data_IF_876073111059
#
_entry.id   IF_876073111059
#
_cell.length_a   1.000
_cell.length_b   1.000
_cell.length_c   1.000
_cell.angle_alpha   90.00
_cell.angle_beta   90.00
_cell.angle_gamma   90.00
#
_symmetry.space_group_name_H-M   'P 1'
#
loop_
_entity.id
_entity.type
_entity.pdbx_description
1 polymer ?
#
# COMPACT_ATOMS: atom_id res chain seq x y z
N UNK A 1 -7.45 -20.30 -4.82
CA UNK A 1 -7.91 -19.16 -3.95
C UNK A 1 -7.71 -19.08 -2.80
N UNK A 2 -7.51 -18.08 -2.31
CA UNK A 2 -7.33 -17.90 -0.55
C UNK A 2 -8.16 -16.50 -0.65
N UNK A 3 -9.09 -16.83 -0.27
CA UNK A 3 -10.28 -15.66 0.03
C UNK A 3 -9.87 -15.19 1.42
N UNK A 4 -9.59 -13.50 1.14
CA UNK A 4 -9.41 -12.76 2.10
C UNK A 4 -10.87 -12.35 3.12
N UNK A 5 -12.09 -12.75 2.60
CA UNK A 5 -13.15 -12.51 2.92
C UNK A 5 -14.31 -13.80 3.08
N UNK A 6 -14.29 -13.98 4.37
CA UNK A 6 -15.37 -15.17 5.09
C UNK A 6 -16.49 -14.85 4.70
N UNK A 7 -17.54 -15.66 4.65
CA UNK A 7 -18.41 -16.09 4.25
C UNK A 7 -19.29 -16.88 5.24
N UNK A 8 -19.55 -16.05 6.11
CA UNK A 8 -20.75 -16.63 7.28
C UNK A 8 -22.49 -16.50 7.18
N UNK A 9 -23.09 -17.87 7.18
CA UNK A 9 -24.62 -17.45 7.18
C UNK A 9 -25.40 -17.77 8.55
N UNK A 10 -25.71 -16.79 8.57
CA UNK A 10 -27.06 -17.14 9.90
C UNK A 10 -27.93 -16.39 9.62
N UNK A 11 -29.52 -17.64 9.64
CA UNK A 11 -31.01 -17.49 9.47
C UNK A 11 -31.50 -17.26 8.17
N UNK A 12 -31.03 -16.84 6.69
CA UNK A 12 -31.07 -16.13 5.55
C UNK A 12 -30.40 -15.17 5.28
N UNK A 13 -29.10 -14.13 5.66
CA UNK A 13 -27.73 -13.78 5.50
C UNK A 13 -26.56 -14.24 5.53
N UNK A 14 -26.07 -13.46 4.83
CA UNK A 14 -24.68 -14.04 4.18
C UNK A 14 -24.10 -12.43 5.16
N UNK A 15 -22.76 -13.00 5.85
CA UNK A 15 -22.15 -11.73 6.44
C UNK A 15 -20.94 -12.26 5.61
N UNK A 16 -20.47 -11.53 5.04
CA UNK A 16 -18.88 -11.45 4.78
C UNK A 16 -17.71 -10.44 5.53
N UNK A 17 -16.97 -10.83 6.49
CA UNK A 17 -15.59 -10.38 7.03
C UNK A 17 -14.73 -10.56 6.40
N UNK A 18 -14.28 -9.39 6.50
CA UNK A 18 -12.15 -9.29 5.73
C UNK A 18 -11.40 -9.44 6.84
N UNK A 19 -10.55 -10.53 6.59
CA UNK A 19 -9.41 -10.69 7.76
C UNK A 19 -8.63 -9.41 7.51
N UNK A 20 -8.66 -8.28 8.12
CA UNK A 20 -7.99 -7.62 7.70
C UNK A 20 -6.54 -7.70 7.84
N UNK A 21 -6.31 -8.00 9.26
CA UNK A 21 -4.66 -8.63 10.01
C UNK A 21 -4.20 -10.01 8.92
N UNK A 22 -5.01 -10.72 8.34
CA UNK A 22 -4.37 -11.41 7.46
C UNK A 22 -3.68 -10.99 6.12
N UNK A 23 -4.80 -10.15 5.62
CA UNK A 23 -4.79 -8.91 4.38
C UNK A 23 -3.16 -7.72 4.66
N UNK A 24 -2.90 -7.56 5.94
CA UNK A 24 -1.98 -6.54 5.77
C UNK A 24 -0.84 -7.26 5.83
N UNK A 25 -1.23 -8.35 6.72
CA UNK A 25 0.53 -9.30 6.62
C UNK A 25 1.17 -9.72 5.44
N UNK A 26 0.24 -10.08 4.53
CA UNK A 26 0.24 -10.47 3.31
C UNK A 26 1.13 -9.34 2.07
N UNK A 27 -0.08 -8.08 2.82
CA UNK A 27 0.91 -6.77 1.73
C UNK A 27 2.02 -6.33 2.30
N UNK A 28 2.15 -6.80 3.32
CA UNK A 28 3.43 -6.21 3.95
C UNK A 28 4.26 -7.18 3.19
N UNK A 29 4.20 -8.33 2.83
CA UNK A 29 5.39 -9.36 2.96
C UNK A 29 5.71 -9.30 1.14
N UNK A 30 4.83 -8.27 0.57
CA UNK A 30 4.48 -8.55 -0.80
C UNK A 30 5.70 -7.27 -1.39
N UNK A 31 4.74 -6.41 -0.63
CA UNK A 31 5.86 -4.70 -0.36
C UNK A 31 7.05 -4.90 -0.30
N UNK A 32 7.83 -6.17 0.69
CA UNK A 32 8.82 -5.85 1.22
C UNK A 32 9.80 -6.72 0.22
N UNK A 33 9.19 -8.07 -0.44
CA UNK A 33 9.57 -8.67 -1.66
C UNK A 33 10.25 -7.46 -2.70
N UNK A 34 9.09 -6.69 -3.03
CA UNK A 34 9.56 -5.99 -4.07
C UNK A 34 10.11 -4.64 -4.10
N UNK A 35 10.00 -4.31 -2.91
CA UNK A 35 10.84 -3.25 -2.45
C UNK A 35 12.57 -3.11 -2.22
N UNK A 36 13.07 -4.37 -1.85
CA UNK A 36 13.83 -5.17 -2.11
C UNK A 36 14.82 -5.15 -3.31
N UNK A 37 14.03 -5.71 -4.79
CA UNK A 37 14.10 -6.27 -5.94
C UNK A 37 14.54 -5.22 -6.45
N UNK A 38 13.47 -3.81 -6.40
CA UNK A 38 13.57 -2.79 -7.36
C UNK A 38 14.63 -1.78 -6.32
N UNK A 39 15.49 -1.57 -7.28
CA UNK A 39 16.54 -0.08 -6.31
C UNK A 39 15.66 1.03 -6.55
N UNK A 40 15.12 1.04 -7.34
CA UNK A 40 14.38 2.25 -7.43
C UNK A 40 13.24 3.12 -7.08
N UNK A 41 12.84 1.65 -6.12
CA UNK A 41 11.54 2.05 -4.68
C UNK A 41 12.29 2.91 -3.91
N UNK A 42 11.72 3.47 -3.14
CA UNK A 42 12.22 4.34 -2.20
C UNK A 42 11.19 4.43 -0.79
N UNK A 43 9.79 4.01 -0.88
CA UNK A 43 9.47 3.88 0.07
C UNK A 43 7.72 2.96 -0.65
N UNK A 44 6.85 2.79 0.05
CA UNK A 44 6.09 2.07 0.01
C UNK A 44 5.09 1.80 1.31
N UNK A 45 3.94 2.65 0.65
CA UNK A 45 3.52 3.29 1.99
C UNK A 45 1.52 2.24 1.65
N UNK A 46 1.30 1.70 2.92
CA UNK A 46 -0.28 1.24 2.83
C UNK A 46 -1.22 2.63 3.35
N UNK A 47 -1.94 3.17 2.20
CA UNK A 47 -3.00 4.10 3.27
C UNK A 47 -4.49 3.85 2.80
N UNK A 48 -4.98 4.78 2.50
CA UNK A 48 -6.77 4.22 2.59
C UNK A 48 -7.35 4.11 3.59
N UNK A 49 -8.64 3.70 3.70
CA UNK A 49 -9.47 2.86 4.27
C UNK A 49 -8.95 1.51 5.12
N UNK A 50 -8.20 0.88 4.86
CA UNK A 50 -7.40 -0.48 5.35
C UNK A 50 -6.52 -0.33 6.35
N UNK A 51 -5.91 1.54 6.10
CA UNK A 51 -4.97 2.04 7.12
C UNK A 51 -5.56 2.28 8.27
N UNK A 52 -6.64 2.87 7.99
CA UNK A 52 -7.53 3.24 9.15
C UNK A 52 -8.69 2.30 9.53
N UNK A 53 -8.25 0.97 9.66
CA UNK A 53 -9.18 -0.14 9.95
C UNK A 53 -10.48 0.07 10.04
N UNK A 54 -10.76 0.73 8.73
CA UNK A 54 -12.30 0.94 8.27
C UNK A 54 -12.82 0.21 6.59
N UNK A 55 -12.09 -0.20 6.34
CA UNK A 55 -12.23 -1.33 5.20
C UNK A 55 -13.20 -1.96 5.39
N UNK A 56 -14.02 -2.05 4.44
CA UNK A 56 -15.27 -3.21 4.20
C UNK A 56 -14.74 -4.39 2.86
N UNK A 57 -15.02 -5.64 2.99
CA UNK A 57 -15.10 -6.79 2.48
C UNK A 57 -15.18 -6.49 0.80
N UNK A 58 -15.77 -5.11 0.68
CA UNK A 58 -15.79 -4.29 -1.35
C UNK A 58 -14.52 -3.16 -1.51
N UNK A 59 -14.18 -2.84 -0.08
CA UNK A 59 -13.05 -2.28 -0.12
C UNK A 59 -11.44 -2.50 -0.87
N UNK A 60 -10.93 -1.20 -1.89
CA UNK A 60 -9.72 -1.66 -2.26
C UNK A 60 -8.75 -0.89 -1.59
N UNK A 61 -7.37 -1.84 -1.55
CA UNK A 61 -5.95 -1.34 -0.68
C UNK A 61 -5.32 -0.64 -1.90
N UNK A 62 -5.50 0.83 -1.19
CA UNK A 62 -4.55 1.88 -1.89
C UNK A 62 -3.12 1.56 -1.07
N UNK A 63 -1.87 1.97 -2.04
CA UNK A 63 -0.71 1.68 -2.08
C UNK A 63 -0.02 2.90 -2.59
N UNK A 64 0.71 3.54 -1.54
CA UNK A 64 1.60 4.24 -2.75
C UNK A 64 2.84 3.97 -2.19
N UNK A 65 3.56 4.17 -3.82
CA UNK A 65 4.59 3.51 -4.16
C UNK A 65 5.52 5.14 -4.45
N UNK A 66 6.17 5.67 -3.83
CA UNK A 66 7.60 6.29 -4.27
C UNK A 66 8.92 6.11 -4.52
N UNK A 67 9.11 6.40 -5.97
CA UNK A 67 9.93 5.96 -6.84
C UNK A 67 11.27 7.01 -6.89
N UNK A 68 12.28 6.72 -7.16
CA UNK A 68 13.81 7.70 -6.79
C UNK A 68 13.76 8.57 -8.03
N UNK A 69 13.30 7.80 -9.85
CA UNK A 69 12.79 8.93 -10.46
C UNK A 69 12.10 7.88 -11.46
N UNK A 70 11.55 8.64 -12.61
CA UNK A 70 10.45 7.62 -13.65
C UNK A 70 10.83 8.91 -14.79
N UNK A 71 10.57 8.65 -15.82
CA UNK A 71 10.13 9.13 -16.71
C UNK A 71 9.00 9.03 -17.35
N UNK A 72 8.06 7.96 -17.24
CA UNK A 72 6.99 7.84 -17.83
C UNK A 72 6.06 8.42 -17.26
N UNK A 73 4.94 8.74 -18.18
CA UNK A 73 3.68 9.74 -17.52
C UNK A 73 3.06 8.57 -16.33
N UNK A 74 1.97 9.53 -15.64
CA UNK A 74 1.52 8.74 -14.20
C UNK A 74 0.79 7.57 -14.80
N UNK A 75 -0.28 7.45 -16.32
CA UNK A 75 -1.00 6.83 -16.21
C UNK A 75 0.01 5.53 -17.09
N UNK A 76 1.08 5.56 -17.31
CA UNK A 76 2.20 4.41 -18.37
C UNK A 76 2.46 3.61 -16.74
N UNK A 77 2.75 4.84 -15.66
CA UNK A 77 3.14 4.19 -14.47
C UNK A 77 2.08 3.29 -13.66
N UNK A 78 0.77 3.60 -13.47
CA UNK A 78 -0.43 3.17 -13.12
C UNK A 78 -0.54 1.73 -13.61
N UNK A 79 -0.34 1.83 -15.01
CA UNK A 79 -0.72 0.11 -15.47
C UNK A 79 0.75 -0.51 -15.36
N UNK A 80 1.67 -0.36 -15.40
CA UNK A 80 3.00 -1.27 -15.08
C UNK A 80 3.12 -1.53 -13.59
N UNK A 81 2.27 -0.95 -12.55
CA UNK A 81 2.91 -1.00 -11.34
C UNK A 81 1.53 -1.74 -10.62
N UNK A 82 0.17 -1.72 -11.26
CA UNK A 82 -0.54 -2.53 -11.06
C UNK A 82 -0.54 -3.74 -11.70
N UNK A 83 0.35 -3.87 -12.94
CA UNK A 83 0.58 -5.41 -13.15
C UNK A 83 1.53 -6.34 -12.67
N UNK A 84 2.68 -5.55 -11.79
CA UNK A 84 4.07 -5.96 -11.12
C UNK A 84 3.24 -6.27 -9.47
N UNK A 85 2.47 -5.51 -9.39
CA UNK A 85 1.50 -6.21 -7.96
C UNK A 85 0.55 -7.32 -7.75
N UNK A 86 0.99 -8.29 -7.82
CA UNK A 86 -0.22 -9.36 -7.64
C UNK A 86 -0.51 -9.71 -6.39
N UNK A 87 -1.81 -9.82 -6.03
CA UNK A 87 -2.17 -9.98 -4.74
C UNK A 87 -4.02 -10.86 -5.10
N UNK A 88 -4.46 -11.64 -4.83
CA UNK A 88 -6.04 -11.68 -4.73
C UNK A 88 -6.74 -10.93 -4.46
N UNK A 89 -6.67 -9.62 -4.08
CA UNK A 89 -7.32 -8.69 -3.91
C UNK A 89 -7.53 -7.32 -4.40
N UNK A 90 -8.55 -7.04 -4.82
CA UNK A 90 -8.39 -5.36 -5.31
C UNK A 90 -7.42 -4.28 -4.77
N UNK A 91 -6.33 -4.22 -5.57
CA UNK A 91 -5.50 -2.85 -5.52
C UNK A 91 -5.58 -1.72 -6.34
N UNK A 92 -5.23 -0.39 -5.63
CA UNK A 92 -5.05 0.55 -6.19
C UNK A 92 -3.65 1.21 -5.82
N UNK A 93 -3.01 1.32 -7.27
CA UNK A 93 -1.58 1.68 -6.74
C UNK A 93 -1.38 3.10 -7.58
N UNK A 94 -0.30 4.31 -6.49
CA UNK A 94 -0.55 5.50 -6.89
C UNK A 94 1.26 5.15 -6.80
N UNK A 95 1.78 5.00 -8.10
CA UNK A 95 3.15 5.31 -8.43
C UNK A 95 3.80 7.07 -8.68
N UNK A 96 4.11 7.19 -7.79
CA UNK A 96 4.65 8.54 -7.84
C UNK A 96 5.91 8.80 -7.85
N UNK A 97 7.08 9.70 -8.26
CA UNK A 97 8.43 10.13 -7.64
C UNK A 97 8.70 11.06 -6.64
N UNK A 98 9.39 10.97 -6.47
CA UNK A 98 10.14 11.83 -5.40
C UNK A 98 10.03 13.36 -5.82
N UNK A 99 9.90 13.78 -7.00
CA UNK A 99 9.32 14.86 -7.64
C UNK A 99 8.34 15.45 -6.87
N UNK A 100 7.20 14.73 -6.43
CA UNK A 100 5.91 14.41 -6.97
C UNK A 100 5.25 14.59 -5.34
N UNK A 101 6.09 14.65 -4.49
CA UNK A 101 5.81 14.68 -3.00
C UNK A 101 4.63 15.46 -2.39
N UNK A 102 4.49 16.52 -3.51
CA UNK A 102 3.73 17.80 -2.70
C UNK A 102 2.47 17.02 -3.32
N UNK A 103 1.79 16.41 -4.25
CA UNK A 103 0.71 15.96 -4.41
C UNK A 103 0.08 15.71 -2.70
N UNK A 104 -1.39 16.18 -2.70
CA UNK A 104 -2.43 15.72 -2.09
C UNK A 104 -2.03 14.18 -1.51
N UNK A 105 -2.56 13.44 -2.12
CA UNK A 105 -2.83 12.21 -1.94
C UNK A 105 -1.38 11.54 -1.43
N UNK A 106 -0.28 11.94 -1.94
CA UNK A 106 0.64 11.67 -1.46
C UNK A 106 1.18 12.17 -0.23
N UNK A 107 1.07 13.45 0.21
CA UNK A 107 0.53 13.86 1.58
C UNK A 107 0.44 13.31 2.57
N UNK A 108 -1.51 12.67 1.89
CA UNK A 108 -1.87 12.11 2.99
C UNK A 108 -1.44 10.74 3.58
N UNK A 109 -1.21 9.96 2.64
CA UNK A 109 -0.30 8.74 2.38
C UNK A 109 0.82 8.74 3.59
N UNK A 110 1.37 9.96 3.17
CA UNK A 110 2.45 9.77 3.98
C UNK A 110 2.56 10.28 5.38
N UNK A 111 1.54 11.05 5.75
CA UNK A 111 0.67 11.17 7.16
C UNK A 111 0.26 10.51 8.13
N UNK A 112 -0.74 9.21 7.23
CA UNK A 112 -1.48 8.54 7.47
C UNK A 112 -1.57 7.29 7.61
N UNK A 113 -0.76 6.82 6.77
CA UNK A 113 -0.47 5.51 5.76
C UNK A 113 0.63 4.70 6.61
N UNK A 114 0.20 3.55 6.66
CA UNK A 114 1.14 2.70 7.40
C UNK A 114 2.56 2.12 6.24
N UNK A 115 3.94 2.68 6.94
CA UNK A 115 5.15 2.17 5.97
C UNK A 115 5.14 0.87 6.07
N UNK A 116 5.18 -0.23 4.54
CA UNK A 116 5.44 -0.94 4.38
C UNK A 116 6.92 -1.66 4.25
N UNK A 117 7.45 -0.33 3.21
CA UNK A 117 8.96 -0.72 2.76
C UNK A 117 9.95 0.64 2.86
N UNK A 118 10.41 0.82 3.75
CA UNK A 118 11.79 2.31 3.16
C UNK A 118 13.04 1.78 3.06
N UNK A 119 13.49 2.69 2.38
CA UNK A 119 15.08 2.58 1.71
C UNK A 119 15.55 3.57 2.47
N UNK A 120 16.74 3.43 3.25
CA UNK A 120 17.34 4.66 3.69
C UNK A 120 18.41 4.97 2.59
N UNK A 121 17.60 6.35 2.06
CA UNK A 121 17.67 7.22 1.42
C UNK A 121 18.66 8.54 2.00
N UNK A 122 19.81 9.16 1.45
CA UNK A 122 20.68 9.85 1.68
C UNK A 122 20.14 10.79 1.71
N UNK A 123 19.13 11.29 0.29
CA UNK A 123 18.22 12.23 -0.15
C UNK A 123 17.52 12.83 1.26
N UNK A 124 17.69 13.84 1.06
CA UNK A 124 17.25 14.84 2.65
C UNK A 124 15.80 15.02 2.73
N UNK A 125 14.85 14.57 2.37
CA UNK A 125 13.46 15.38 2.41
C UNK A 125 12.45 14.20 2.66
N UNK A 126 12.78 13.27 3.17
CA UNK A 126 11.55 12.37 4.06
C UNK A 126 11.79 12.34 5.74
N UNK A 127 12.43 13.37 6.33
CA UNK A 127 12.81 13.49 7.55
C UNK A 127 11.39 13.26 8.45
N UNK A 128 10.17 13.13 7.58
CA UNK A 128 9.20 13.80 8.60
C UNK A 128 8.06 12.38 8.63
N UNK A 129 8.41 11.71 10.08
CA UNK A 129 7.51 10.67 9.90
C UNK A 129 8.30 9.43 10.90
N UNK A 130 8.92 9.88 11.44
CA UNK A 130 9.40 8.06 12.22
C UNK A 130 7.97 7.26 12.93
N UNK A 131 7.29 6.98 11.84
CA UNK A 131 6.31 5.66 13.26
C UNK A 131 6.99 4.82 13.92
N UNK A 132 6.83 5.06 15.15
CA UNK A 132 7.62 4.32 16.39
C UNK A 132 6.61 3.08 16.22
N UNK A 133 7.25 2.19 15.75
CA UNK A 133 6.50 0.44 15.92
C UNK A 133 6.46 0.31 17.15
N UNK A 134 5.30 0.58 17.67
CA UNK A 134 5.21 -0.09 19.08
C UNK A 134 4.76 -1.65 19.35
N UNK A 135 6.34 -2.15 19.12
CA UNK A 135 6.01 -3.37 19.48
C UNK A 135 5.62 -3.78 20.92
N UNK A 136 4.29 -4.26 20.73
CA UNK A 136 3.85 -5.07 22.11
C UNK A 136 3.77 -6.52 21.79
#
# INVERSE_FOLDING_TARGET
MRSFVVEESLNSVKVFWLEQEKLIREIYRVAREIGKADENILKIILFGSLAEKRAVPGSDVDILIILKSNDKSFMDRLVEWSEKFSLDFPLEIFPYTEKELNIPVVMEAVKKGIPLFERNYSGSKFRGSRFKVRKR
#
